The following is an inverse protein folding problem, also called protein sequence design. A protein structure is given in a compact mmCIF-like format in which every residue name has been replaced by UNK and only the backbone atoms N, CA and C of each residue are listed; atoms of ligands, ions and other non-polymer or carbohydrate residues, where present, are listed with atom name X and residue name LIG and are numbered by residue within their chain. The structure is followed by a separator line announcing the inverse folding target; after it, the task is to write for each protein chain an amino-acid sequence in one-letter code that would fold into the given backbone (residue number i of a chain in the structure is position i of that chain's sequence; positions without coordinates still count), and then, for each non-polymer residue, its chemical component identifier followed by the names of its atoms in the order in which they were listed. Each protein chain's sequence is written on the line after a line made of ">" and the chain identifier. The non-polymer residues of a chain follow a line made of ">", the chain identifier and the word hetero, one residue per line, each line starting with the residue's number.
data_IF_553325941722
#
_entry.id   IF_553325941722
#
_cell.length_a   1.000
_cell.length_b   1.000
_cell.length_c   1.000
_cell.angle_alpha   90.00
_cell.angle_beta   90.00
_cell.angle_gamma   90.00
#
_symmetry.space_group_name_H-M   'P 1'
#
loop_
_entity.id
_entity.type
_entity.pdbx_description
1 polymer ?
#
# COMPACT_ATOMS: atom_id res chain seq x y z
N UNK A 1 -13.06 5.98 -11.74
CA UNK A 1 -12.88 5.54 -10.39
C UNK A 1 -11.16 5.89 -10.66
N UNK A 2 -11.17 6.53 -9.87
CA UNK A 2 -9.60 7.10 -10.20
C UNK A 2 -8.21 5.98 -9.89
N UNK A 3 -7.59 5.70 -10.38
CA UNK A 3 -6.23 4.97 -10.43
C UNK A 3 -5.52 5.25 -9.60
N UNK A 4 -5.43 6.63 -9.11
CA UNK A 4 -4.29 7.36 -8.56
C UNK A 4 -4.89 8.37 -7.99
N UNK A 5 -4.78 8.45 -6.63
CA UNK A 5 -4.87 9.28 -5.81
C UNK A 5 -4.02 11.08 -5.38
N UNK A 6 -4.65 12.27 -5.75
CA UNK A 6 -3.94 13.78 -5.85
C UNK A 6 -3.41 13.71 -4.53
N UNK A 7 -1.85 13.84 -4.38
CA UNK A 7 -1.30 14.50 -2.96
C UNK A 7 -0.22 15.58 -3.18
N UNK A 8 -0.83 16.73 -3.08
CA UNK A 8 0.00 18.38 -3.43
C UNK A 8 0.31 18.01 -5.43
N UNK A 9 1.32 17.91 -5.29
CA UNK A 9 1.91 18.02 -6.95
C UNK A 9 2.53 16.70 -7.40
N UNK A 10 1.81 15.74 -6.59
CA UNK A 10 2.18 14.01 -6.60
C UNK A 10 0.83 13.43 -6.74
N UNK A 11 1.14 11.99 -7.11
CA UNK A 11 0.17 11.27 -7.02
C UNK A 11 0.47 9.68 -6.76
N UNK A 12 -0.69 9.87 -5.57
CA UNK A 12 -0.22 7.91 -4.86
C UNK A 12 -1.31 6.80 -5.94
N UNK A 13 -0.80 5.54 -6.29
CA UNK A 13 -1.19 4.80 -6.80
C UNK A 13 -2.58 3.99 -6.47
N UNK A 14 -3.21 3.93 -5.15
CA UNK A 14 -4.16 4.25 -4.35
C UNK A 14 -4.39 4.29 -2.87
N UNK A 15 -5.39 5.18 -2.78
CA UNK A 15 -6.05 5.59 -1.28
C UNK A 15 -7.25 4.80 -1.33
N UNK A 16 -6.91 4.10 -0.39
CA UNK A 16 -8.18 3.34 0.30
C UNK A 16 -8.78 4.11 1.55
N UNK A 17 -10.22 4.69 1.34
CA UNK A 17 -11.14 5.27 2.73
C UNK A 17 -12.06 4.45 3.34
N UNK A 18 -12.60 4.54 4.65
CA UNK A 18 -13.45 4.12 5.43
C UNK A 18 -14.95 4.28 4.69
N UNK A 19 -14.65 5.90 4.85
CA UNK A 19 -15.99 6.94 4.13
C UNK A 19 -14.93 7.76 2.79
N UNK A 20 -15.81 7.69 1.99
CA UNK A 20 -16.04 8.18 1.04
C UNK A 20 -15.27 9.52 0.90
N UNK A 21 -16.09 10.69 1.62
CA UNK A 21 -15.38 11.86 2.04
C UNK A 21 -14.06 12.34 3.15
N UNK A 22 -13.73 11.09 3.35
CA UNK A 22 -12.97 10.79 4.78
C UNK A 22 -11.57 11.08 4.26
N UNK A 23 -10.49 11.61 4.93
CA UNK A 23 -8.54 11.11 4.29
C UNK A 23 -8.93 9.96 4.21
N UNK A 24 -7.96 9.10 3.83
CA UNK A 24 -7.44 7.40 3.34
C UNK A 24 -6.96 7.21 4.44
N UNK A 25 -7.31 6.04 4.60
CA UNK A 25 -7.38 4.87 5.84
C UNK A 25 -6.01 4.54 5.73
N UNK A 26 -5.63 4.74 4.29
CA UNK A 26 -4.57 3.42 3.91
C UNK A 26 -4.44 3.70 2.76
N UNK A 27 -2.86 4.15 2.04
CA UNK A 27 -2.76 4.61 0.67
C UNK A 27 -1.25 3.79 0.15
N UNK A 28 -1.34 3.05 -1.34
CA UNK A 28 0.07 2.54 -1.80
C UNK A 28 0.63 2.97 -2.47
N UNK A 29 1.56 3.03 -2.76
CA UNK A 29 2.46 2.47 -4.23
C UNK A 29 3.25 1.64 -4.79
N UNK A 30 3.40 0.91 -5.92
CA UNK A 30 3.74 -0.24 -6.22
C UNK A 30 5.04 0.13 -6.78
N UNK A 31 5.93 -0.12 -6.33
CA UNK A 31 7.41 0.10 -7.04
C UNK A 31 7.95 -1.36 -7.38
N UNK A 32 7.90 -1.48 -8.62
CA UNK A 32 8.88 -3.01 -9.42
C UNK A 32 9.54 -2.37 -10.16
N UNK A 33 9.37 -1.76 -10.73
CA UNK A 33 11.02 -1.11 -11.66
C UNK A 33 11.50 0.16 -11.49
N UNK A 34 10.20 1.12 -10.45
CA UNK A 34 10.48 2.57 -10.54
C UNK A 34 11.28 2.89 -9.36
N UNK A 35 11.44 4.09 -8.98
CA UNK A 35 12.34 4.90 -8.01
C UNK A 35 11.48 4.33 -6.59
N UNK A 36 12.24 3.38 -5.81
CA UNK A 36 12.08 2.99 -4.32
C UNK A 36 11.90 4.24 -3.75
N UNK A 37 12.91 5.46 -3.40
CA UNK A 37 12.99 6.11 -2.73
C UNK A 37 11.70 7.44 -3.02
N UNK A 38 11.47 7.59 -4.34
CA UNK A 38 10.92 8.75 -4.80
C UNK A 38 8.79 7.86 -4.09
N UNK A 39 8.98 7.03 -4.37
CA UNK A 39 7.45 6.20 -4.01
C UNK A 39 7.57 5.74 -2.14
N UNK A 40 8.59 5.63 -1.79
CA UNK A 40 8.40 5.97 -0.08
C UNK A 40 8.32 7.27 -0.15
N UNK A 41 9.10 8.07 -0.39
CA UNK A 41 8.79 9.90 0.37
C UNK A 41 7.22 10.23 -0.36
N UNK A 42 6.71 10.10 -1.18
CA UNK A 42 4.98 10.10 -1.28
C UNK A 42 4.43 9.06 -0.34
N UNK A 43 5.02 8.30 0.36
CA UNK A 43 4.09 7.26 1.40
C UNK A 43 4.05 8.13 2.54
N UNK A 44 5.25 8.72 2.88
CA UNK A 44 5.94 9.60 4.25
C UNK A 44 4.93 10.55 4.22
N UNK A 45 4.73 11.34 3.02
CA UNK A 45 4.18 12.57 2.42
C UNK A 45 2.32 12.67 3.10
N UNK A 46 2.17 11.25 3.09
CA UNK A 46 0.98 10.70 3.35
C UNK A 46 0.55 10.17 4.66
N UNK A 47 1.73 9.79 5.00
CA UNK A 47 1.31 9.82 6.68
C UNK A 47 1.49 11.23 7.51
N UNK A 48 2.33 11.86 7.20
CA UNK A 48 2.51 13.16 7.74
C UNK A 48 1.27 14.04 7.72
N UNK A 49 0.52 13.94 6.28
CA UNK A 49 -0.85 14.69 6.31
C UNK A 49 -1.79 13.86 6.99
N UNK A 50 -2.10 12.96 6.62
CA UNK A 50 -3.13 12.00 7.24
C UNK A 50 -3.20 10.95 8.33
N UNK A 51 -2.02 10.94 8.80
CA UNK A 51 -1.54 9.52 9.58
C UNK A 51 -1.95 7.95 9.28
N UNK A 52 -2.08 8.15 7.83
CA UNK A 52 -2.70 6.51 7.08
C UNK A 52 -1.55 5.60 7.23
N UNK A 53 -2.05 4.40 6.96
CA UNK A 53 -1.08 3.26 6.80
C UNK A 53 -0.65 3.49 5.61
N UNK A 54 0.88 3.46 5.37
CA UNK A 54 1.74 3.81 4.28
C UNK A 54 1.76 2.46 3.74
N UNK A 55 1.27 1.72 2.69
CA UNK A 55 1.23 0.32 1.68
C UNK A 55 2.49 0.84 0.78
N UNK A 56 3.83 -0.08 1.08
CA UNK A 56 4.24 -0.40 -0.22
C UNK A 56 4.47 -1.74 -0.60
N UNK A 57 3.93 -1.95 -2.10
CA UNK A 57 4.15 -3.54 -3.07
C UNK A 57 5.12 -3.33 -3.56
N UNK A 58 6.21 -4.11 -3.58
CA UNK A 58 7.57 -4.25 -4.20
C UNK A 58 8.33 -5.77 -4.23
N UNK A 59 9.00 -5.63 -5.21
CA UNK A 59 9.68 -7.20 -5.14
C UNK A 59 10.38 -7.22 -4.06
N UNK A 60 10.71 -8.88 -4.60
CA UNK A 60 11.18 -9.35 -3.21
C UNK A 60 12.77 -8.65 -2.80
N UNK A 61 13.55 -8.72 -3.68
CA UNK A 61 14.62 -7.94 -4.01
C UNK A 61 14.82 -6.42 -3.59
N UNK A 62 13.78 -5.55 -3.51
CA UNK A 62 13.96 -4.12 -3.01
C UNK A 62 13.40 -4.53 -1.55
N UNK A 63 13.08 -5.63 -1.22
CA UNK A 63 12.54 -5.80 0.52
C UNK A 63 13.42 -5.41 1.89
N UNK A 64 14.42 -5.26 1.62
CA UNK A 64 15.58 -5.35 2.63
C UNK A 64 16.05 -3.62 1.75
N UNK A 65 16.25 -3.10 1.26
CA UNK A 65 16.35 -1.66 0.51
C UNK A 65 15.32 -0.94 1.48
N UNK A 66 14.08 -1.36 0.91
CA UNK A 66 13.13 -0.40 1.43
C UNK A 66 12.66 -0.22 3.42
N UNK A 67 13.26 -1.44 3.43
CA UNK A 67 13.44 -1.57 5.13
C UNK A 67 14.07 -0.67 5.75
N UNK A 68 15.58 -0.82 4.93
CA UNK A 68 16.89 0.84 5.23
C UNK A 68 16.37 1.91 5.14
N UNK A 69 15.59 1.80 4.34
CA UNK A 69 15.17 3.93 4.02
C UNK A 69 14.03 3.94 4.93
N UNK A 70 13.41 2.79 5.32
CA UNK A 70 12.26 3.46 6.71
C UNK A 70 12.75 3.40 8.04
N UNK A 71 13.57 2.51 8.39
CA UNK A 71 14.13 2.23 9.71
C UNK A 71 14.98 3.47 10.27
N UNK A 72 15.65 4.03 8.92
CA UNK A 72 16.80 5.11 8.55
C UNK A 72 16.31 6.38 8.66
N UNK A 73 16.33 6.64 7.35
CA UNK A 73 15.50 7.98 7.24
C UNK A 73 14.11 8.51 7.31
N UNK A 74 13.19 7.70 7.29
CA UNK A 74 12.04 7.75 8.21
C UNK A 74 11.39 6.91 9.07
N UNK A 75 12.29 6.81 10.14
CA UNK A 75 12.26 6.14 11.27
C UNK A 75 10.70 6.78 12.35
N UNK A 76 10.62 8.16 12.37
CA UNK A 76 9.20 8.48 13.12
C UNK A 76 8.07 7.95 12.41
N UNK A 77 8.53 7.88 11.05
CA UNK A 77 6.89 7.09 10.30
C UNK A 77 6.96 5.72 10.47
N UNK A 78 8.17 5.15 10.87
CA UNK A 78 8.09 3.90 10.25
C UNK A 78 6.70 2.71 10.62
N UNK A 79 6.33 2.75 12.21
CA UNK A 79 5.50 2.29 12.74
C UNK A 79 3.95 2.31 11.49
N UNK A 80 4.15 3.55 10.85
CA UNK A 80 2.88 3.09 9.63
C UNK A 80 2.71 2.47 8.62
N UNK A 81 4.23 2.32 8.17
CA UNK A 81 4.77 1.53 7.01
C UNK A 81 4.53 -0.12 7.29
N UNK A 82 4.31 -0.55 6.27
CA UNK A 82 3.93 -1.56 5.66
C UNK A 82 4.15 -2.12 4.25
N UNK A 83 5.55 -3.62 4.00
CA UNK A 83 5.83 -3.53 3.02
C UNK A 83 5.91 -5.04 2.60
N UNK A 84 4.87 -5.24 1.24
CA UNK A 84 4.33 -6.45 1.02
C UNK A 84 4.83 -6.66 -0.38
N UNK A 85 5.21 -7.79 -1.02
CA UNK A 85 5.49 -8.33 -2.04
C UNK A 85 4.38 -8.21 -3.19
N UNK A 86 4.82 -8.73 -4.49
CA UNK A 86 3.38 -8.68 -4.81
C UNK A 86 3.04 -9.83 -5.36
N UNK A 87 3.76 -10.94 -4.75
CA UNK A 87 3.70 -12.39 -4.62
C UNK A 87 2.29 -12.75 -3.36
N UNK A 88 2.70 -11.87 -2.46
CA UNK A 88 1.79 -11.63 -1.19
C UNK A 88 0.35 -10.95 -1.38
N UNK A 89 0.43 -10.10 -2.38
CA UNK A 89 -0.61 -9.51 -2.62
C UNK A 89 -1.60 -10.37 -3.98
N UNK A 90 -0.51 -10.74 -4.68
CA UNK A 90 -1.39 -12.51 -6.17
C UNK A 90 -1.90 -13.47 -4.49
N UNK A 91 -1.19 -13.57 -3.38
CA UNK A 91 -1.61 -14.98 -2.83
C UNK A 91 -2.65 -14.04 -2.17
N UNK A 92 -3.12 -12.87 -1.44
CA UNK A 92 -4.30 -12.28 -1.16
C UNK A 92 -5.36 -12.23 -1.66
N UNK A 93 -5.45 -11.91 -3.01
CA UNK A 93 -6.21 -12.24 -4.65
C UNK A 93 -6.79 -13.72 -4.33
N UNK A 94 -6.13 -14.91 -4.70
CA UNK A 94 -6.51 -16.05 -4.82
C UNK A 94 -7.17 -16.46 -3.44
N UNK A 95 -7.01 -16.44 -2.17
CA UNK A 95 -7.56 -16.50 -0.99
C UNK A 95 -8.49 -15.91 -1.15
N UNK A 96 -8.93 -14.72 -1.36
CA UNK A 96 -10.30 -13.98 -1.35
C UNK A 96 -10.87 -14.76 -2.29
N UNK A 97 -10.47 -14.67 -3.29
CA UNK A 97 -11.27 -15.70 -4.42
C UNK A 97 -11.85 -16.86 -4.04
N UNK A 98 -11.02 -17.95 -3.51
CA UNK A 98 -11.31 -19.25 -3.10
C UNK A 98 -12.40 -19.19 -2.08
N UNK A 99 -11.96 -18.19 -0.93
CA UNK A 99 -12.98 -17.94 -0.29
C UNK A 99 -14.58 -17.90 -0.42
N UNK A 100 -14.56 -16.74 -1.45
CA UNK A 100 -15.93 -16.41 -2.13
C UNK A 100 -16.28 -17.66 -2.93
N UNK A 101 -15.61 -18.68 -3.51
CA UNK A 101 -15.81 -19.31 -4.49
C UNK A 101 -16.56 -20.89 -3.66
N UNK A 102 -15.72 -20.38 -2.40
CA UNK A 102 -16.58 -21.67 -1.09
C UNK A 102 -17.51 -21.53 -0.40
N UNK A 103 -17.88 -19.87 -0.54
CA UNK A 103 -19.50 -19.79 0.24
C UNK A 103 -20.29 -19.94 -1.15
N UNK A 104 -20.14 -19.59 -2.19
CA UNK A 104 -21.06 -19.64 -3.09
C UNK A 104 -21.46 -21.37 -3.29
N UNK A 105 -20.47 -22.28 -3.07
CA UNK A 105 -20.59 -24.11 -2.95
C UNK A 105 -21.49 -24.31 -2.03
N UNK A 106 -21.55 -23.44 -1.06
CA UNK A 106 -22.68 -23.32 0.12
C UNK A 106 -23.82 -23.01 0.15
N UNK A 107 -23.78 -22.12 -0.77
CA UNK A 107 -25.00 -21.45 -0.72
C UNK A 107 -25.22 -20.00 0.22
N UNK A 108 -23.95 -19.84 0.53
CA UNK A 108 -24.09 -18.50 1.72
C UNK A 108 -24.15 -17.08 1.01
N UNK A 109 -23.96 -16.99 -0.30
CA UNK A 109 -23.79 -15.86 -0.91
C UNK A 109 -24.35 -15.88 -2.69
#
# INVERSE_FOLDING_TARGET
>A
MNAEEPIDEKRLDVAWRRIQRGVPYAVFEVCIGGDLYADLMKLKHAVDLWNSIAVLVTTKDKVEEARKWIEGALYEAAQNFRIVTVEEIAELYERKRSYKELEAKLGLV
#
